data_IF_914098991263
#
_entry.id   IF_914098991263
#
_cell.length_a   1.000
_cell.length_b   1.000
_cell.length_c   1.000
_cell.angle_alpha   90.00
_cell.angle_beta   90.00
_cell.angle_gamma   90.00
#
_symmetry.space_group_name_H-M   'P 1'
#
loop_
_entity.id
_entity.type
_entity.pdbx_description
1 polymer ?
#
# COMPACT_ATOMS: atom_id res chain seq x y z
N UNK A 1 6.53 39.10 -8.58
CA UNK A 1 4.69 38.98 -8.22
C UNK A 1 4.62 37.59 -9.12
N UNK A 2 5.33 37.86 -10.40
CA UNK A 2 5.55 36.33 -11.50
C UNK A 2 5.93 35.07 -10.65
N UNK A 3 6.99 34.92 -9.85
CA UNK A 3 7.36 33.99 -9.84
C UNK A 3 6.72 33.54 -8.28
N UNK A 4 6.11 34.30 -7.40
CA UNK A 4 4.97 33.93 -6.35
C UNK A 4 3.76 33.56 -6.65
N UNK A 5 3.22 34.02 -8.15
CA UNK A 5 1.97 33.55 -8.50
C UNK A 5 2.37 31.57 -9.32
N UNK A 6 3.43 31.56 -9.60
CA UNK A 6 3.56 30.47 -10.63
C UNK A 6 4.54 29.11 -9.31
N UNK A 7 4.39 29.82 -8.22
CA UNK A 7 4.69 29.01 -6.80
C UNK A 7 3.48 28.70 -6.40
N UNK A 8 2.39 29.20 -6.25
CA UNK A 8 0.67 29.26 -5.92
C UNK A 8 0.27 28.60 -7.16
N UNK A 9 0.68 28.65 -8.36
CA UNK A 9 -0.17 27.45 -9.22
C UNK A 9 0.71 26.09 -9.03
N UNK A 10 2.07 26.18 -8.83
CA UNK A 10 2.57 24.68 -8.60
C UNK A 10 2.04 24.37 -7.35
N UNK A 11 2.35 24.51 -6.33
CA UNK A 11 1.30 24.09 -5.10
C UNK A 11 -0.08 24.00 -4.93
N UNK A 12 -0.93 24.77 -5.92
CA UNK A 12 -2.40 24.31 -6.60
C UNK A 12 -2.62 23.64 -7.33
N UNK A 13 -1.32 23.00 -8.35
CA UNK A 13 -1.36 22.07 -9.36
C UNK A 13 -0.70 20.80 -8.68
N UNK A 14 -0.17 20.86 -7.29
CA UNK A 14 0.67 19.88 -6.49
C UNK A 14 -0.92 19.24 -5.86
N UNK A 15 -1.49 19.99 -5.38
CA UNK A 15 -2.70 19.84 -4.68
C UNK A 15 -3.64 18.88 -5.73
N UNK A 16 -3.83 18.43 -7.09
CA UNK A 16 -4.46 17.65 -7.57
C UNK A 16 -3.78 16.50 -7.29
N UNK A 17 -4.55 16.03 -6.27
CA UNK A 17 -5.01 14.13 -6.02
C UNK A 17 -3.72 13.74 -6.37
N UNK A 18 -3.06 13.45 -5.69
CA UNK A 18 -2.51 12.15 -5.12
C UNK A 18 -3.61 11.44 -3.74
N UNK A 19 -4.48 11.10 -4.26
CA UNK A 19 -5.12 9.87 -3.54
C UNK A 19 -4.54 9.07 -3.20
N UNK A 20 -3.41 9.20 -2.12
CA UNK A 20 -2.05 7.96 -2.06
C UNK A 20 -2.93 7.22 -1.61
N UNK A 21 -3.26 6.25 -1.89
CA UNK A 21 -4.11 4.86 -1.30
C UNK A 21 -2.88 4.06 0.13
N UNK A 22 -3.65 3.32 1.09
CA UNK A 22 -2.52 2.70 2.04
C UNK A 22 -1.72 2.00 1.07
N UNK A 23 -0.18 2.03 1.47
CA UNK A 23 0.15 0.61 1.47
C UNK A 23 0.76 -0.38 2.39
N UNK A 24 0.67 -1.22 1.71
CA UNK A 24 0.69 -2.37 2.81
C UNK A 24 2.14 -2.68 2.96
N UNK A 25 3.07 -3.00 4.28
CA UNK A 25 4.05 -3.02 4.47
C UNK A 25 4.26 -4.59 5.16
N UNK A 26 5.65 -5.49 4.28
CA UNK A 26 5.26 -6.53 5.23
C UNK A 26 6.67 -5.88 6.45
N UNK A 27 7.17 -7.14 7.56
CA UNK A 27 8.29 -7.18 8.47
C UNK A 27 8.31 -8.84 8.51
N UNK A 28 9.38 -9.26 8.14
CA UNK A 28 10.42 -8.54 7.06
C UNK A 28 9.98 -8.59 6.17
N UNK A 29 10.54 -7.70 4.95
CA UNK A 29 10.47 -7.03 3.36
C UNK A 29 10.84 -8.27 2.66
N UNK A 30 10.38 -8.83 2.76
CA UNK A 30 10.68 -10.73 1.91
C UNK A 30 9.11 -11.42 1.35
N UNK A 31 9.07 -12.07 -0.14
CA UNK A 31 7.64 -12.88 0.33
C UNK A 31 7.83 -14.50 0.74
N UNK A 32 9.12 -14.71 0.78
CA UNK A 32 8.77 -15.91 1.75
C UNK A 32 9.29 -16.24 3.15
N UNK A 33 8.68 -17.03 3.85
CA UNK A 33 9.07 -17.39 5.28
C UNK A 33 9.16 -18.68 5.69
N UNK A 34 10.11 -19.16 6.39
CA UNK A 34 10.29 -20.16 6.81
C UNK A 34 8.69 -20.27 7.97
N UNK A 35 8.42 -21.47 8.23
CA UNK A 35 7.25 -21.97 9.37
C UNK A 35 8.06 -21.19 10.69
N UNK A 36 7.06 -21.01 12.22
CA UNK A 36 7.91 -20.45 13.08
C UNK A 36 8.42 -18.89 12.71
N UNK A 37 8.33 -18.61 11.78
CA UNK A 37 8.84 -17.12 11.55
C UNK A 37 7.51 -16.06 12.02
N UNK A 38 8.29 -15.11 12.59
CA UNK A 38 7.80 -13.87 12.66
C UNK A 38 7.10 -12.61 11.90
N UNK A 39 6.29 -12.68 11.31
CA UNK A 39 5.86 -11.83 10.47
C UNK A 39 4.66 -10.70 10.61
N UNK A 40 4.85 -9.40 10.59
CA UNK A 40 3.89 -8.33 10.62
C UNK A 40 3.65 -7.83 9.13
N UNK A 41 2.44 -7.66 8.95
CA UNK A 41 1.67 -7.22 7.92
C UNK A 41 1.22 -5.18 8.35
N UNK A 42 1.61 -4.64 7.74
CA UNK A 42 1.20 -3.14 8.69
C UNK A 42 0.88 -2.20 7.21
N UNK A 43 -0.88 -1.45 7.95
CA UNK A 43 -0.81 -0.31 7.08
C UNK A 43 -0.52 0.97 7.29
N UNK A 44 0.76 1.27 6.70
CA UNK A 44 1.50 2.57 6.50
C UNK A 44 1.07 3.61 6.17
N UNK A 45 0.65 4.85 6.41
CA UNK A 45 0.69 6.13 5.76
C UNK A 45 -1.03 7.12 6.20
N UNK A 46 -2.02 6.34 7.22
CA UNK A 46 -3.15 5.78 7.58
C UNK A 46 -2.94 5.88 9.17
N UNK A 47 -4.16 6.95 10.00
CA UNK A 47 -3.89 7.14 11.25
C UNK A 47 -4.56 5.54 11.86
N UNK A 48 -4.22 5.17 12.96
CA UNK A 48 -4.75 4.14 13.88
C UNK A 48 -6.34 3.88 13.77
N UNK A 49 -7.05 3.08 13.03
CA UNK A 49 -8.45 2.24 13.28
C UNK A 49 -9.00 2.61 12.15
N UNK A 50 -8.30 3.55 10.79
CA UNK A 50 -8.82 3.58 9.92
C UNK A 50 -9.14 2.65 8.69
N UNK A 51 -8.01 1.61 9.29
CA UNK A 51 -7.63 0.49 8.21
C UNK A 51 -7.17 -0.46 8.69
N UNK A 52 -7.79 -1.61 7.91
CA UNK A 52 -7.96 -3.71 8.93
C UNK A 52 -6.79 -4.13 7.80
N UNK A 53 -5.65 -5.51 8.16
CA UNK A 53 -5.18 -6.14 7.41
C UNK A 53 -6.44 -6.91 7.74
N UNK A 54 -6.40 -7.59 5.85
CA UNK A 54 -7.10 -8.98 5.25
C UNK A 54 -6.34 -9.60 5.22
N UNK A 55 -6.58 -11.22 5.27
CA UNK A 55 -6.09 -11.93 4.32
C UNK A 55 -6.83 -13.17 3.04
N UNK A 56 -6.91 -13.68 2.28
CA UNK A 56 -7.21 -14.51 1.58
C UNK A 56 -6.04 -15.97 1.67
N UNK A 57 -6.36 -16.87 2.68
CA UNK A 57 -5.31 -18.06 2.74
C UNK A 57 -5.40 -18.73 1.04
N UNK A 58 -3.90 -19.46 0.88
CA UNK A 58 -4.36 -20.22 -0.11
C UNK A 58 -4.75 -21.60 0.14
N UNK A 59 -4.65 -22.74 1.12
CA UNK A 59 -5.24 -23.45 1.84
C UNK A 59 -6.48 -23.61 2.36
N UNK A 60 -7.22 -22.79 2.68
CA UNK A 60 -8.27 -22.67 3.15
C UNK A 60 -9.22 -21.97 2.38
N UNK A 61 -8.80 -21.37 1.79
CA UNK A 61 -9.61 -20.62 0.19
C UNK A 61 -10.39 -19.81 1.06
N UNK A 62 -10.29 -19.12 2.12
CA UNK A 62 -11.52 -18.52 2.76
C UNK A 62 -10.73 -17.15 3.22
N UNK A 63 -11.56 -15.61 3.13
CA UNK A 63 -11.10 -14.73 3.21
C UNK A 63 -11.46 -14.26 4.48
N UNK A 64 -10.59 -13.38 5.66
CA UNK A 64 -10.60 -13.03 7.00
C UNK A 64 -9.78 -11.75 7.58
N UNK A 65 -10.76 -10.71 7.89
CA UNK A 65 -10.09 -10.18 8.80
C UNK A 65 -8.73 -10.37 9.98
N UNK A 66 -7.70 -9.54 10.07
CA UNK A 66 -7.32 -10.04 11.36
C UNK A 66 -7.60 -10.08 12.61
N UNK A 67 -7.30 -10.74 13.49
CA UNK A 67 -8.49 -10.93 15.04
C UNK A 67 -9.43 -12.10 14.88
N UNK A 68 -9.97 -11.97 13.36
CA UNK A 68 -10.67 -13.51 13.02
C UNK A 68 -10.41 -14.85 13.66
N UNK A 69 -9.68 -14.93 14.63
CA UNK A 69 -8.66 -16.37 14.70
C UNK A 69 -7.92 -16.49 14.48
N UNK A 70 -6.82 -15.61 13.79
CA UNK A 70 -5.89 -15.32 12.93
C UNK A 70 -4.87 -13.95 13.21
N UNK A 71 -3.82 -13.81 13.34
CA UNK A 71 -3.00 -12.19 13.72
C UNK A 71 -3.76 -12.28 15.29
N UNK A 72 -2.45 -10.96 15.48
CA UNK A 72 -2.62 -10.11 16.65
C UNK A 72 -3.19 -8.83 15.67
N UNK A 73 -4.23 -8.46 16.35
CA UNK A 73 -4.14 -7.07 15.21
C UNK A 73 -3.27 -6.06 16.49
N UNK A 74 -2.81 -5.10 16.15
CA UNK A 74 -2.36 -3.67 16.87
C UNK A 74 -2.95 -2.05 16.10
N UNK A 75 -2.27 -1.38 16.40
CA UNK A 75 -2.80 -0.40 16.11
C UNK A 75 -3.21 0.44 14.53
N UNK A 76 -1.94 -0.30 13.43
CA UNK A 76 -2.15 -0.27 12.27
C UNK A 76 -1.27 -1.65 11.66
N UNK A 77 -1.45 -2.85 12.46
CA UNK A 77 -0.76 -4.10 12.09
C UNK A 77 -1.25 -5.16 12.36
N UNK A 78 -0.94 -6.38 11.52
CA UNK A 78 -1.41 -7.63 11.87
C UNK A 78 -0.02 -8.29 12.45
N UNK A 79 0.24 -8.86 13.88
CA UNK A 79 1.45 -9.62 14.09
C UNK A 79 0.93 -11.17 13.81
N UNK A 80 1.75 -12.36 13.06
CA UNK A 80 1.65 -13.48 12.98
C UNK A 80 2.95 -13.84 14.04
N UNK A 81 2.66 -14.30 14.95
CA UNK A 81 3.49 -14.29 15.78
C UNK A 81 4.63 -15.93 15.38
N UNK A 82 3.80 -16.49 14.84
CA UNK A 82 4.34 -18.09 14.80
C UNK A 82 3.70 -17.97 13.15
N UNK A 83 4.15 -18.38 12.35
CA UNK A 83 3.60 -18.45 10.86
C UNK A 83 3.61 -20.24 11.10
N UNK A 84 2.35 -20.29 10.25
CA UNK A 84 2.42 -21.93 10.02
C UNK A 84 2.29 -21.83 7.74
N UNK A 85 2.02 -23.04 7.79
CA UNK A 85 2.23 -23.18 5.90
C UNK A 85 0.65 -23.04 5.87
N UNK A 86 -0.29 -22.97 6.60
CA UNK A 86 -1.75 -22.54 6.09
C UNK A 86 -1.88 -20.78 6.33
N UNK A 87 -1.14 -20.29 6.48
CA UNK A 87 -0.62 -18.50 7.09
C UNK A 87 -0.06 -17.93 5.02
N UNK A 88 -0.22 -19.10 4.27
CA UNK A 88 0.28 -18.82 2.53
C UNK A 88 -0.94 -17.72 2.00
N UNK A 89 -0.49 -16.91 1.85
CA UNK A 89 -2.20 -16.40 0.89
C UNK A 89 -1.75 -14.83 0.30
N UNK A 90 -2.81 -14.26 0.09
CA UNK A 90 -2.38 -12.71 -0.22
C UNK A 90 -3.36 -11.75 0.98
N UNK A 91 -2.43 -10.69 0.90
CA UNK A 91 -2.50 -9.83 2.41
C UNK A 91 -2.82 -8.75 1.70
N UNK A 92 -3.50 -7.84 2.02
CA UNK A 92 -4.16 -6.26 1.77
C UNK A 92 -4.69 -5.53 2.92
N UNK A 93 -4.68 -4.45 2.84
CA UNK A 93 -5.02 -3.33 3.64
C UNK A 93 -6.72 -2.76 3.03
N UNK A 94 -7.58 -2.66 3.97
CA UNK A 94 -9.29 -2.48 3.36
C UNK A 94 -9.43 -1.53 4.45
N UNK A 95 -9.87 -0.14 3.86
CA UNK A 95 -10.61 1.01 4.65
C UNK A 95 -12.38 0.83 5.13
N UNK A 96 -12.83 1.15 6.26
CA UNK A 96 -13.90 1.77 6.15
C UNK A 96 -14.87 1.89 5.19
N UNK A 97 -14.16 2.71 4.49
CA UNK A 97 -14.68 3.35 3.28
C UNK A 97 -14.75 2.25 2.24
N UNK A 98 -14.04 1.05 1.91
CA UNK A 98 -13.76 0.30 1.34
C UNK A 98 -12.94 0.37 0.26
N UNK A 99 -11.80 1.39 0.78
CA UNK A 99 -10.87 1.64 -0.37
C UNK A 99 -9.66 0.49 0.02
N UNK A 100 -8.83 0.35 -1.13
CA UNK A 100 -8.48 -0.79 -0.85
C UNK A 100 -6.53 -0.51 -1.13
N UNK A 101 -5.91 -1.44 -0.26
CA UNK A 101 -4.18 -1.24 -0.54
C UNK A 101 -3.72 -2.11 -2.00
N UNK A 102 -2.67 -1.97 -2.56
CA UNK A 102 -2.35 -3.37 -3.57
C UNK A 102 -2.48 -4.75 -2.26
N UNK A 103 -2.72 -5.68 -3.18
CA UNK A 103 -2.21 -6.92 -2.24
C UNK A 103 -0.86 -7.50 -2.30
N UNK A 104 0.00 -8.09 -1.60
CA UNK A 104 1.13 -9.08 -1.36
C UNK A 104 0.48 -10.54 -1.23
N UNK A 105 1.45 -11.42 -1.56
CA UNK A 105 1.55 -12.70 -2.06
C UNK A 105 2.24 -13.05 -0.41
N UNK A 106 2.61 -13.67 0.21
CA UNK A 106 3.43 -14.34 1.45
C UNK A 106 2.99 -15.87 1.04
N UNK A 107 4.50 -16.31 1.12
CA UNK A 107 4.19 -17.99 1.30
C UNK A 107 5.07 -17.88 2.25
N UNK A 108 4.72 -18.93 3.44
CA UNK A 108 5.39 -19.67 4.66
C UNK A 108 5.41 -21.34 4.17
N UNK A 109 6.75 -21.41 4.69
CA UNK A 109 7.16 -22.94 3.91
C UNK A 109 7.81 -23.61 5.18
N UNK A 110 7.40 -24.91 5.19
CA UNK A 110 7.90 -25.91 6.04
C UNK A 110 8.98 -26.44 5.37
N UNK A 111 9.60 -26.06 4.25
CA UNK A 111 10.85 -26.89 3.31
C UNK A 111 12.16 -26.40 3.92
N UNK A 112 13.31 -26.64 3.41
CA UNK A 112 14.56 -26.21 3.55
C UNK A 112 15.15 -25.14 3.40
N UNK A 113 14.21 -24.39 1.71
CA UNK A 113 14.90 -23.54 1.66
C UNK A 113 13.97 -22.15 1.15
N UNK A 114 13.91 -20.93 1.10
CA UNK A 114 13.14 -19.99 0.52
C UNK A 114 14.60 -19.11 -0.16
N UNK A 115 13.63 -18.57 -1.04
CA UNK A 115 13.78 -17.41 -1.84
C UNK A 115 13.46 -16.39 -1.12
N UNK A 116 14.38 -15.48 -0.63
CA UNK A 116 14.50 -14.02 -0.41
C UNK A 116 13.93 -13.07 -1.24
N UNK A 117 13.07 -13.07 -1.96
CA UNK A 117 12.03 -11.93 -3.00
C UNK A 117 12.00 -10.72 -2.64
N UNK A 118 11.92 -9.67 -2.83
CA UNK A 118 11.25 -8.27 -3.41
C UNK A 118 9.09 -8.95 -2.56
N UNK A 119 8.43 -8.70 -1.40
CA UNK A 119 7.39 -8.55 -1.77
C UNK A 119 6.24 -7.53 -2.01
N UNK A 120 6.73 -6.29 -2.51
CA UNK A 120 6.19 -5.81 -3.18
C UNK A 120 6.57 -5.73 -4.60
N UNK A 121 5.42 -5.11 -5.50
CA UNK A 121 5.98 -4.74 -6.95
C UNK A 121 7.00 -3.55 -6.74
N UNK A 122 8.49 -4.00 -7.67
CA UNK A 122 9.26 -3.42 -8.03
C UNK A 122 9.68 -2.16 -9.29
N UNK A 123 10.16 -1.07 -9.32
CA UNK A 123 10.05 -0.11 -10.09
C UNK A 123 10.96 -0.33 -11.53
N UNK A 124 10.43 -0.05 -12.56
CA UNK A 124 11.30 0.21 -13.59
C UNK A 124 12.67 1.02 -13.65
N UNK A 125 13.36 -0.48 -13.87
CA UNK A 125 15.07 0.58 -13.34
C UNK A 125 15.67 0.35 -11.96
N UNK A 126 15.31 -0.41 -11.34
CA UNK A 126 15.77 -0.20 -9.92
C UNK A 126 16.56 -2.02 -10.05
N UNK A 127 16.95 -2.23 -8.98
CA UNK A 127 18.34 -3.29 -9.17
C UNK A 127 17.21 -4.04 -7.91
N UNK A 128 17.23 -5.45 -8.13
CA UNK A 128 16.20 -6.28 -7.33
C UNK A 128 17.53 -7.21 -6.85
N UNK A 129 17.50 -7.59 -5.51
CA UNK A 129 18.49 -8.80 -5.19
C UNK A 129 17.58 -9.88 -4.93
N UNK A 130 17.94 -11.17 -5.57
CA UNK A 130 17.60 -12.49 -4.66
C UNK A 130 18.19 -13.27 -3.93
N UNK A 131 18.05 -13.60 -2.63
CA UNK A 131 18.90 -14.51 -1.83
C UNK A 131 17.90 -16.11 -1.71
N UNK A 132 18.88 -16.78 -2.10
CA UNK A 132 18.39 -18.30 -1.82
C UNK A 132 18.96 -18.87 -0.46
N UNK A 133 18.30 -18.82 0.23
CA UNK A 133 18.57 -19.08 1.87
C UNK A 133 17.77 -20.50 2.15
N UNK A 134 18.61 -21.01 3.01
CA UNK A 134 18.59 -22.44 3.84
C UNK A 134 17.70 -21.95 5.00
N UNK A 135 17.15 -23.12 5.78
CA UNK A 135 16.39 -23.02 7.51
C UNK A 135 17.27 -22.84 8.40
N UNK A 136 18.36 -23.86 8.33
CA UNK A 136 19.87 -24.38 8.92
C UNK A 136 21.19 -23.68 8.10
N UNK A 137 22.04 -23.09 8.83
CA UNK A 137 23.44 -22.86 8.78
C UNK A 137 24.00 -23.96 7.82
N UNK A 138 25.13 -23.97 6.97
CA UNK A 138 25.37 -21.98 6.73
C UNK A 138 24.06 -21.79 5.31
N UNK A 139 23.99 -20.71 5.16
CA UNK A 139 23.01 -19.69 4.98
C UNK A 139 23.23 -19.38 3.17
N UNK A 140 24.98 -19.33 2.92
CA UNK A 140 25.77 -18.55 1.66
C UNK A 140 26.06 -20.11 1.12
N UNK A 141 25.38 -20.49 0.75
CA UNK A 141 25.60 -21.84 -0.34
C UNK A 141 25.70 -21.57 -1.90
N UNK A 142 25.67 -22.33 -2.56
CA UNK A 142 25.97 -22.29 -4.03
C UNK A 142 24.07 -22.18 -4.19
N UNK A 143 23.97 -21.97 -5.02
CA UNK A 143 22.24 -21.89 -5.50
C UNK A 143 22.16 -21.95 -7.11
N UNK A 144 21.39 -22.42 -7.29
CA UNK A 144 20.78 -22.48 -9.01
C UNK A 144 19.28 -21.58 -8.81
N UNK A 145 19.52 -20.20 -9.74
CA UNK A 145 18.30 -19.74 -10.06
C UNK A 145 17.44 -20.25 -11.18
N UNK A 146 15.87 -19.89 -11.41
CA UNK A 146 15.43 -20.31 -11.99
C UNK A 146 14.31 -19.64 -12.25
N UNK A 147 14.06 -18.77 -13.62
CA UNK A 147 12.77 -18.29 -14.44
C UNK A 147 11.77 -19.12 -15.07
N UNK A 148 10.39 -19.00 -14.60
CA UNK A 148 9.78 -19.65 -15.96
C UNK A 148 10.27 -20.90 -15.64
N UNK A 149 10.48 -21.58 -14.97
CA UNK A 149 11.05 -23.32 -14.55
C UNK A 149 12.64 -23.35 -15.68
N UNK A 150 13.07 -22.28 -16.44
CA UNK A 150 14.52 -22.53 -17.29
C UNK A 150 15.40 -21.81 -15.63
N UNK A 151 17.06 -23.02 -16.28
CA UNK A 151 17.82 -21.73 -15.09
C UNK A 151 18.14 -21.08 -15.50
N UNK A 152 18.61 -19.74 -15.12
CA UNK A 152 18.88 -18.41 -15.71
C UNK A 152 20.78 -17.99 -15.03
N UNK A 153 20.95 -18.54 -14.05
CA UNK A 153 22.37 -18.06 -13.02
C UNK A 153 22.61 -19.22 -12.06
N UNK A 154 23.84 -19.61 -11.64
CA UNK A 154 24.39 -20.14 -10.42
C UNK A 154 25.02 -19.47 -9.36
N UNK A 155 25.07 -19.02 -8.38
CA UNK A 155 26.34 -17.77 -7.78
C UNK A 155 25.86 -18.61 -6.49
N UNK A 156 27.71 -18.48 -6.52
CA UNK A 156 28.43 -19.22 -5.87
C UNK A 156 27.79 -19.40 -3.58
N UNK A 157 27.33 -17.68 -3.54
CA UNK A 157 27.30 -17.44 -2.09
C UNK A 157 25.44 -17.22 -2.40
N UNK A 158 24.88 -17.98 -3.02
CA UNK A 158 23.39 -17.59 -3.48
C UNK A 158 22.86 -16.55 -2.96
N UNK A 159 23.69 -15.20 -3.78
CA UNK A 159 23.34 -14.34 -3.76
C UNK A 159 23.46 -14.07 -5.27
N UNK A 160 21.76 -13.27 -5.90
CA UNK A 160 21.63 -12.82 -7.26
C UNK A 160 21.40 -11.48 -7.39
N UNK A 161 21.57 -10.87 -8.38
CA UNK A 161 21.12 -9.39 -8.45
C UNK A 161 20.66 -9.16 -9.62
N UNK A 162 19.41 -8.79 -10.19
CA UNK A 162 18.79 -8.20 -11.84
C UNK A 162 19.23 -7.22 -11.15
N UNK A 163 20.06 -6.50 -12.43
CA UNK A 163 19.92 -4.93 -12.38
C UNK A 163 19.25 -4.36 -13.51
N UNK A 164 18.94 -2.89 -13.41
CA UNK A 164 17.90 -2.53 -13.94
C UNK A 164 16.92 -3.43 -14.80
N UNK A 165 15.96 -3.65 -13.55
CA UNK A 165 14.60 -4.22 -13.77
C UNK A 165 13.61 -4.09 -15.23
N UNK A 166 13.65 -4.44 -16.30
CA UNK A 166 12.61 -3.91 -17.14
C UNK A 166 11.41 -5.26 -16.99
N UNK A 167 10.22 -4.50 -17.86
CA UNK A 167 8.89 -5.70 -17.99
C UNK A 167 9.30 -6.74 -18.43
N UNK A 168 10.38 -7.38 -19.24
CA UNK A 168 10.78 -8.84 -19.71
C UNK A 168 11.37 -9.32 -18.53
N UNK A 169 11.47 -8.54 -17.51
CA UNK A 169 12.21 -9.73 -15.84
C UNK A 169 11.38 -10.03 -15.48
N UNK A 170 9.83 -9.64 -15.49
CA UNK A 170 8.32 -10.47 -14.87
C UNK A 170 9.03 -11.95 -15.03
N UNK A 171 8.45 -12.77 -13.93
CA UNK A 171 7.87 -13.95 -13.75
C UNK A 171 8.49 -14.47 -12.63
N UNK A 172 8.01 -16.07 -12.78
CA UNK A 172 7.67 -16.84 -11.71
C UNK A 172 9.53 -17.36 -11.24
N UNK A 173 10.07 -17.18 -10.07
CA UNK A 173 11.45 -16.96 -9.76
C UNK A 173 11.27 -18.29 -8.69
N UNK A 174 12.61 -19.39 -8.52
CA UNK A 174 12.75 -20.25 -7.50
C UNK A 174 14.21 -20.41 -7.56
N UNK A 175 14.35 -21.16 -6.41
CA UNK A 175 16.21 -20.95 -6.49
C UNK A 175 16.23 -23.00 -6.23
N UNK A 176 17.27 -23.38 -6.34
CA UNK A 176 17.87 -25.15 -5.70
C UNK A 176 19.15 -24.58 -5.20
N UNK A 177 18.89 -25.68 -4.16
CA UNK A 177 20.23 -25.65 -3.64
C UNK A 177 20.78 -27.09 -3.48
N UNK A 178 21.73 -27.71 -4.38
CA UNK A 178 21.95 -28.97 -4.43
C UNK A 178 21.40 -30.13 -3.32
N UNK A 179 22.01 -30.29 -2.36
CA UNK A 179 22.17 -31.08 -1.35
C UNK A 179 20.96 -30.71 -0.32
N UNK A 180 20.23 -29.59 -0.65
CA UNK A 180 19.34 -28.91 0.40
C UNK A 180 17.69 -28.96 -0.03
N UNK A 181 17.51 -28.44 -1.29
CA UNK A 181 16.29 -28.97 -2.00
C UNK A 181 16.08 -27.20 -2.69
N UNK A 182 14.63 -27.21 -2.81
CA UNK A 182 14.36 -26.01 -3.59
C UNK A 182 13.47 -25.23 -3.11
N UNK A 183 13.16 -23.94 -3.36
CA UNK A 183 12.67 -23.10 -2.74
C UNK A 183 11.15 -23.21 -3.18
N UNK A 184 9.84 -22.13 -2.54
CA UNK A 184 8.90 -22.17 -3.13
C UNK A 184 8.88 -21.09 -4.58
N UNK A 185 7.94 -21.04 -5.27
CA UNK A 185 8.09 -20.43 -6.37
C UNK A 185 7.34 -18.42 -5.71
N UNK A 186 7.89 -18.08 -6.25
CA UNK A 186 7.72 -16.10 -6.38
C UNK A 186 7.50 -15.57 -7.31
N UNK A 187 6.41 -14.96 -7.41
CA UNK A 187 6.52 -13.78 -8.56
C UNK A 187 7.34 -12.51 -8.51
N UNK A 188 8.33 -12.35 -9.74
CA UNK A 188 8.65 -11.12 -9.72
C UNK A 188 7.43 -9.81 -10.43
N UNK A 189 6.86 -8.84 -9.58
CA UNK A 189 6.31 -7.64 -10.40
C UNK A 189 6.87 -6.76 -10.24
N UNK A 190 6.90 -6.05 -11.55
CA UNK A 190 6.93 -4.71 -11.84
C UNK A 190 5.52 -3.79 -11.75
N UNK A 191 5.87 -2.71 -11.14
CA UNK A 191 4.90 -1.68 -10.72
C UNK A 191 4.32 -0.78 -12.13
N UNK A 192 3.08 -0.67 -12.08
CA UNK A 192 2.01 -0.50 -13.10
C UNK A 192 2.24 0.87 -12.76
N UNK A 193 2.40 1.89 -13.32
CA UNK A 193 2.21 3.38 -13.11
C UNK A 193 0.48 3.86 -13.93
N UNK A 194 0.41 2.82 -14.07
CA UNK A 194 -1.18 3.59 -14.38
C UNK A 194 -2.41 3.11 -13.05
N UNK A 195 -3.08 4.18 -13.31
CA UNK A 195 -4.58 4.47 -12.25
C UNK A 195 -5.00 3.39 -12.57
N UNK A 196 -5.05 2.73 -10.72
CA UNK A 196 -5.81 1.53 -10.49
C UNK A 196 -6.90 1.28 -11.04
N UNK A 197 -7.46 0.03 -11.44
CA UNK A 197 -9.19 -0.07 -11.52
C UNK A 197 -9.62 0.53 -10.09
N UNK A 198 -11.15 1.04 -10.20
CA UNK A 198 -12.41 1.60 -10.01
C UNK A 198 -13.16 0.56 -9.93
N UNK A 199 -13.31 -0.09 -8.98
CA UNK A 199 -15.23 -1.04 -9.18
C UNK A 199 -16.38 -0.11 -9.01
N UNK A 200 -17.13 0.09 -10.29
CA UNK A 200 -18.47 0.69 -10.17
C UNK A 200 -19.54 0.09 -10.62
N UNK A 201 -20.79 0.03 -9.48
CA UNK A 201 -21.67 -0.95 -9.81
C UNK A 201 -22.61 -0.12 -9.91
N UNK A 202 -23.89 -0.67 -11.08
CA UNK A 202 -25.20 -0.20 -11.53
C UNK A 202 -26.23 -1.36 -11.53
N UNK A 203 -27.40 -0.84 -10.80
CA UNK A 203 -27.43 0.67 -9.79
C UNK A 203 -26.49 0.40 -8.90
N UNK A 204 -26.18 1.57 -8.60
CA UNK A 204 -25.29 2.26 -7.05
C UNK A 204 -26.32 1.61 -6.12
N UNK A 205 -26.26 0.75 -5.58
CA UNK A 205 -26.81 0.67 -4.65
C UNK A 205 -26.62 -0.65 -3.95
N UNK A 206 -26.45 -0.53 -2.37
CA UNK A 206 -26.22 -1.51 -1.31
C UNK A 206 -26.68 -2.98 -1.29
N UNK A 207 -28.10 -2.36 -1.33
CA UNK A 207 -29.10 -3.38 -1.34
C UNK A 207 -29.53 -3.75 -2.87
N UNK A 208 -30.49 -4.55 -2.75
CA UNK A 208 -30.69 -5.06 -4.09
C UNK A 208 -32.12 -6.01 -4.17
N UNK A 209 -33.27 -6.08 -4.85
CA UNK A 209 -33.95 -7.06 -4.58
C UNK A 209 -33.70 -8.39 -5.75
N UNK A 210 -33.41 -9.82 -5.03
CA UNK A 210 -33.60 -11.32 -6.08
C UNK A 210 -34.30 -10.66 -7.68
N UNK A 211 -33.62 -11.50 -8.81
CA UNK A 211 -33.96 -11.01 -10.13
C UNK A 211 -33.69 -9.83 -10.45
N UNK A 212 -32.99 -9.56 -9.65
CA UNK A 212 -32.65 -7.49 -10.77
C UNK A 212 -30.98 -8.26 -11.29
N UNK A 213 -30.84 -6.79 -12.51
CA UNK A 213 -29.80 -6.97 -13.07
C UNK A 213 -28.43 -6.22 -12.10
N UNK A 214 -27.62 -6.63 -11.95
CA UNK A 214 -26.34 -5.90 -11.22
C UNK A 214 -25.23 -5.82 -12.68
N UNK A 215 -24.88 -4.91 -12.60
CA UNK A 215 -23.74 -4.84 -13.42
C UNK A 215 -22.48 -3.96 -12.77
N UNK A 216 -21.32 -4.69 -12.78
CA UNK A 216 -19.91 -4.27 -11.64
C UNK A 216 -18.93 -4.18 -13.10
N UNK A 217 -18.17 -3.04 -12.62
CA UNK A 217 -17.44 -2.45 -14.04
C UNK A 217 -16.37 -1.78 -13.17
N UNK A 218 -14.93 -2.75 -14.04
CA UNK A 218 -13.60 -1.96 -13.28
C UNK A 218 -13.23 -0.67 -14.24
N UNK A 219 -14.05 -0.96 -15.32
CA UNK A 219 -13.87 0.67 -15.69
C UNK A 219 -12.81 -0.04 -17.39
N UNK A 220 -12.94 1.56 -18.46
CA UNK A 220 -12.40 0.95 -19.56
C UNK A 220 -11.29 0.60 -20.05
N UNK A 221 -10.75 -0.46 -20.70
CA UNK A 221 -9.27 -0.80 -21.02
C UNK A 221 -9.05 -1.57 -20.05
N UNK A 222 -10.32 -2.19 -18.89
CA UNK A 222 -8.89 -3.13 -17.64
C UNK A 222 -9.36 -4.08 -18.11
N UNK A 223 -9.88 -4.93 -18.26
CA UNK A 223 -10.31 -5.98 -18.72
C UNK A 223 -9.18 -6.29 -20.25
N UNK A 224 -8.82 -5.96 -21.08
CA UNK A 224 -7.57 -5.58 -21.56
C UNK A 224 -6.12 -5.85 -20.89
N UNK A 225 -6.43 -5.56 -19.67
CA UNK A 225 -5.22 -5.46 -18.77
C UNK A 225 -5.26 -6.55 -17.88
N UNK A 226 -5.74 -7.40 -18.24
CA UNK A 226 -6.05 -8.76 -17.17
C UNK A 226 -6.89 -8.49 -15.84
N UNK A 227 -7.20 -7.21 -16.02
CA UNK A 227 -8.12 -7.03 -14.56
C UNK A 227 -9.56 -7.70 -14.80
N UNK A 228 -9.99 -8.62 -13.48
CA UNK A 228 -10.96 -9.71 -13.27
C UNK A 228 -11.87 -9.14 -12.09
N UNK A 229 -13.44 -9.03 -12.09
CA UNK A 229 -14.21 -8.88 -11.32
C UNK A 229 -14.01 -10.18 -10.13
N UNK A 230 -13.48 -10.16 -8.88
CA UNK A 230 -13.42 -11.03 -8.06
C UNK A 230 -14.91 -10.63 -7.19
N UNK A 231 -15.12 -11.63 -6.52
CA UNK A 231 -16.10 -11.50 -5.22
C UNK A 231 -16.16 -12.52 -3.43
N UNK A 232 -16.19 -12.22 -2.90
CA UNK A 232 -15.94 -13.09 -1.68
C UNK A 232 -17.75 -13.04 -1.59
N UNK A 233 -18.38 -14.48 -1.34
CA UNK A 233 -19.68 -14.84 -0.92
C UNK A 233 -19.76 -15.15 0.48
N UNK A 234 -20.81 -15.53 1.36
CA UNK A 234 -20.55 -16.32 2.81
C UNK A 234 -21.29 -17.53 2.25
N UNK A 235 -20.91 -18.91 2.52
CA UNK A 235 -20.67 -20.64 2.55
C UNK A 235 -20.57 -20.64 3.45
N UNK A 236 -21.36 -21.51 3.93
CA UNK A 236 -21.33 -21.96 5.49
C UNK A 236 -20.87 -21.33 6.77
N UNK A 237 -21.13 -20.01 6.75
CA UNK A 237 -20.38 -18.99 7.46
C UNK A 237 -18.96 -18.50 7.20
N UNK A 238 -18.51 -19.18 6.61
CA UNK A 238 -17.20 -18.62 5.74
C UNK A 238 -17.25 -17.89 4.28
N UNK A 239 -16.15 -16.76 4.38
CA UNK A 239 -15.95 -15.47 3.07
C UNK A 239 -15.26 -16.82 2.02
N UNK A 240 -16.14 -17.04 1.49
CA UNK A 240 -15.66 -18.06 -0.24
C UNK A 240 -15.21 -17.17 -1.00
N UNK A 241 -14.31 -16.89 -1.38
CA UNK A 241 -13.35 -16.54 -2.67
C UNK A 241 -13.94 -17.19 -4.54
N UNK A 242 -14.58 -16.35 -5.03
CA UNK A 242 -15.05 -16.84 -6.59
C UNK A 242 -15.03 -15.59 -7.49
N UNK A 243 -14.53 -16.21 -8.73
CA UNK A 243 -14.53 -15.17 -10.10
C UNK A 243 -15.54 -14.78 -10.54
N UNK A 244 -15.77 -14.07 -11.04
CA UNK A 244 -16.73 -13.45 -11.92
C UNK A 244 -17.46 -14.60 -12.92
N UNK A 245 -18.61 -15.44 -13.12
CA UNK A 245 -18.67 -16.28 -13.74
C UNK A 245 -18.41 -16.27 -15.21
N UNK A 246 -17.95 -17.39 -16.07
CA UNK A 246 -17.67 -17.09 -17.19
C UNK A 246 -18.91 -16.38 -18.12
N UNK A 247 -19.98 -17.34 -17.88
CA UNK A 247 -20.76 -16.66 -18.93
C UNK A 247 -21.34 -15.17 -18.47
N UNK A 248 -21.48 -14.40 -17.36
CA UNK A 248 -21.35 -13.24 -17.02
C UNK A 248 -20.11 -11.98 -17.25
N UNK A 249 -19.19 -12.60 -17.68
CA UNK A 249 -17.84 -11.87 -18.01
C UNK A 249 -18.20 -10.40 -19.41
N UNK A 250 -18.79 -9.63 -19.49
CA UNK A 250 -18.09 -8.96 -20.25
C UNK A 250 -17.16 -7.69 -20.37
N UNK A 251 -16.68 -6.92 -21.68
CA UNK A 251 -15.34 -5.89 -21.93
C UNK A 251 -15.35 -5.41 -21.05
N UNK A 252 -16.60 -4.86 -19.77
CA UNK A 252 -15.63 -3.87 -18.92
C UNK A 252 -15.86 -4.25 -17.94
N UNK A 253 -16.38 -6.20 -17.54
CA UNK A 253 -16.37 -6.47 -16.23
C UNK A 253 -17.42 -7.54 -16.01
N UNK A 254 -18.35 -7.39 -15.13
CA UNK A 254 -19.28 -9.10 -14.68
C UNK A 254 -20.66 -8.23 -15.02
N UNK A 255 -21.71 -9.01 -15.36
CA UNK A 255 -23.18 -8.83 -15.48
C UNK A 255 -23.78 -9.72 -14.90
N UNK A 256 -24.81 -10.00 -13.98
CA UNK A 256 -25.51 -10.44 -13.73
C UNK A 256 -26.85 -9.99 -13.84
N UNK A 257 -27.53 -10.80 -15.09
CA UNK A 257 -28.75 -10.82 -15.03
C UNK A 257 -29.94 -11.17 -14.29
N UNK A 258 -29.93 -11.71 -13.33
CA UNK A 258 -30.71 -12.36 -12.03
C UNK A 258 -29.65 -12.71 -11.07
N UNK A 259 -29.75 -11.78 -10.04
CA UNK A 259 -29.44 -11.61 -9.00
C UNK A 259 -29.96 -12.28 -7.93
N UNK A 260 -29.40 -13.39 -7.38
CA UNK A 260 -29.97 -14.07 -6.15
C UNK A 260 -29.64 -13.55 -4.58
N UNK A 261 -30.12 -14.02 -3.45
CA UNK A 261 -29.47 -14.01 -2.45
C UNK A 261 -28.37 -14.41 -1.93
N UNK A 262 -27.94 -15.89 -2.60
CA UNK A 262 -26.46 -16.29 -2.47
C UNK A 262 -25.46 -15.35 -3.46
N UNK A 263 -25.90 -14.48 -4.36
CA UNK A 263 -24.76 -13.58 -4.84
C UNK A 263 -24.23 -12.51 -3.72
N UNK A 264 -25.18 -12.40 -2.49
CA UNK A 264 -24.37 -11.77 -1.79
C UNK A 264 -23.33 -11.29 -0.86
N UNK A 265 -22.68 -10.35 -1.23
CA UNK A 265 -20.71 -10.48 -0.43
C UNK A 265 -19.95 -9.12 -1.14
N UNK A 266 -18.81 -9.70 -1.14
CA UNK A 266 -17.83 -8.16 -1.43
C UNK A 266 -17.38 -8.32 -2.37
N UNK A 267 -17.37 -7.17 -3.49
CA UNK A 267 -16.88 -7.58 -4.92
C UNK A 267 -16.01 -6.25 -5.38
N UNK A 268 -14.86 -6.65 -5.55
CA UNK A 268 -13.70 -6.31 -6.19
C UNK A 268 -13.00 -6.45 -7.37
N UNK A 269 -12.00 -5.56 -8.08
CA UNK A 269 -11.25 -5.81 -9.25
C UNK A 269 -9.78 -6.25 -8.92
N UNK A 270 -9.60 -7.44 -9.52
CA UNK A 270 -8.30 -8.02 -9.08
C UNK A 270 -7.01 -7.81 -10.76
N UNK A 271 -6.12 -7.32 -10.82
CA UNK A 271 -5.37 -7.62 -11.55
C UNK A 271 -4.28 -8.80 -11.49
N UNK A 272 -3.59 -8.80 -12.32
CA UNK A 272 -3.10 -10.39 -12.31
C UNK A 272 -1.75 -10.27 -11.12
N UNK A 273 -1.25 -8.74 -10.72
CA UNK A 273 -0.23 -8.23 -10.55
C UNK A 273 -0.81 -8.41 -8.62
N UNK A 274 -2.10 -8.94 -8.39
CA UNK A 274 -2.90 -8.55 -7.29
C UNK A 274 -3.47 -7.31 -6.50
N UNK A 275 -2.93 -6.81 -7.42
CA UNK A 275 -3.59 -4.92 -7.63
C UNK A 275 -5.30 -5.20 -7.15
N UNK A 276 -5.77 -4.51 -6.09
CA UNK A 276 -6.78 -4.22 -6.10
C UNK A 276 -7.49 -2.69 -6.54
N UNK A 277 -9.02 -2.98 -6.85
CA UNK A 277 -10.04 -1.59 -6.59
C UNK A 277 -10.46 -1.59 -5.10
N UNK A 278 -11.20 -0.24 -5.15
CA UNK A 278 -11.69 -0.21 -3.90
C UNK A 278 -12.52 -1.53 -3.37
N UNK A 279 -13.71 -2.16 -2.55
CA UNK A 279 -14.62 -3.15 -2.54
C UNK A 279 -15.77 -2.49 -2.70
N UNK A 280 -16.81 -3.09 -3.17
CA UNK A 280 -18.47 -3.38 -2.54
C UNK A 280 -19.47 -3.98 -1.66
N UNK A 281 -20.04 -3.51 -0.48
CA UNK A 281 -20.43 -4.81 -0.07
C UNK A 281 -22.10 -4.98 -0.76
N UNK A 282 -22.37 -5.22 -1.33
CA UNK A 282 -23.55 -5.43 -2.15
C UNK A 282 -24.59 -6.90 -1.31
N UNK A 283 -25.87 -6.51 -0.83
CA UNK A 283 -26.62 -7.46 -0.25
C UNK A 283 -28.01 -7.79 -0.95
N UNK A 284 -28.46 -8.77 -1.13
CA UNK A 284 -29.90 -9.58 -2.76
C UNK A 284 -30.35 -10.07 -1.40
N UNK A 285 -31.85 -9.27 -1.42
CA UNK A 285 -32.76 -9.47 -0.60
C UNK A 285 -34.35 -10.32 -1.52
N UNK A 286 -34.74 -11.44 -0.60
CA UNK A 286 -36.16 -11.79 -0.90
C UNK A 286 -37.18 -11.33 -0.54
N UNK A 287 -37.15 -10.79 0.61
CA UNK A 287 -38.08 -9.87 1.55
C UNK A 287 -38.96 -9.08 0.82
N UNK A 288 -40.01 -8.30 1.01
CA UNK A 288 -40.76 -7.15 0.40
C UNK A 288 -40.70 -5.71 0.49
N UNK A 289 -39.48 -5.72 1.00
CA UNK A 289 -38.69 -3.84 1.32
C UNK A 289 -37.64 -4.01 1.04
N UNK A 290 -36.53 -2.84 0.71
CA UNK A 290 -35.47 -2.63 0.72
C UNK A 290 -35.22 -1.47 0.92
N UNK A 291 -33.82 -0.79 1.61
CA UNK A 291 -33.46 0.43 1.47
C UNK A 291 -32.42 0.44 0.27
N UNK A 292 -33.00 1.18 -0.96
CA UNK A 292 -31.90 1.58 -2.09
C UNK A 292 -31.20 3.21 -1.21
N UNK A 293 -29.78 2.64 -0.83
CA UNK A 293 -28.95 3.33 -0.75
C UNK A 293 -27.92 3.47 -1.22
N UNK A 294 -26.72 4.49 -1.89
CA UNK A 294 -25.84 4.53 -2.41
C UNK A 294 -24.69 3.35 -1.74
N UNK A 295 -23.97 2.56 -2.35
CA UNK A 295 -23.01 1.43 -1.98
C UNK A 295 -21.33 2.36 -2.20
N UNK A 296 -21.74 3.06 -2.66
CA UNK A 296 -20.24 3.99 -3.24
C UNK A 296 -19.97 5.22 -1.89
N UNK A 297 -19.05 5.40 -1.28
CA UNK A 297 -19.46 6.66 -0.36
C UNK A 297 -19.45 7.92 -0.96
N UNK A 298 -20.33 8.78 -0.65
CA UNK A 298 -21.20 10.05 -0.70
C UNK A 298 -19.79 11.08 -0.41
N UNK A 299 -19.51 12.01 -1.33
CA UNK A 299 -18.13 12.75 -1.01
C UNK A 299 -19.21 13.73 0.40
N UNK A 300 -18.26 14.15 1.28
CA UNK A 300 -19.44 15.37 2.05
C UNK A 300 -19.68 17.15 0.67
N UNK A 301 -20.61 17.50 1.57
CA UNK A 301 -21.11 18.68 0.59
C UNK A 301 -22.40 18.20 -0.86
N UNK A 302 -22.06 16.92 -0.93
CA UNK A 302 -23.01 15.97 -1.64
C UNK A 302 -24.81 16.04 -1.31
N UNK A 303 -25.49 15.72 -2.11
CA UNK A 303 -26.58 15.83 -1.68
C UNK A 303 -27.05 13.57 -2.04
N UNK A 304 -27.68 13.07 -0.86
CA UNK A 304 -27.95 11.65 -1.22
C UNK A 304 -29.56 11.64 -0.86
N UNK A 305 -29.47 10.49 -2.07
CA UNK A 305 -31.08 10.01 -1.95
C UNK A 305 -30.98 8.76 -1.40
N UNK A 306 -32.41 8.62 -0.35
CA UNK A 306 -32.58 7.58 0.34
C UNK A 306 -33.86 6.60 -0.83
N UNK A 307 -34.14 6.23 -0.81
CA UNK A 307 -35.43 5.16 -1.67
C UNK A 307 -36.03 3.92 -0.42
N UNK A 308 -37.08 3.74 0.01
CA UNK A 308 -37.59 2.95 0.19
C UNK A 308 -38.27 2.27 -0.80
N UNK A 309 -38.34 0.91 -1.20
CA UNK A 309 -38.58 0.55 -2.77
C UNK A 309 -39.21 -1.10 -2.11
N UNK A 310 -40.63 -0.91 -2.44
CA UNK A 310 -41.81 -2.18 -2.56
C UNK A 310 -41.14 -3.44 -3.35
N UNK A 311 -41.16 -4.50 -3.17
CA UNK A 311 -40.75 -5.71 -4.37
C UNK A 311 -41.89 -5.72 -5.44
N UNK A 312 -43.43 -5.36 -4.83
CA UNK A 312 -44.14 -5.23 -5.86
C UNK A 312 -44.90 -4.12 -5.99
N UNK A 313 -45.12 -3.23 -7.27
CA UNK A 313 -45.81 -1.77 -7.06
C UNK A 313 -47.08 -1.93 -6.42
N UNK A 314 -48.06 -0.75 -5.48
CA UNK A 314 -46.45 0.80 -6.26
C UNK A 314 -45.57 0.62 -5.41
N UNK A 315 -45.15 1.51 -5.74
CA UNK A 315 -43.20 1.29 -5.47
C UNK A 315 -43.07 2.81 -4.41
N UNK A 316 -44.15 3.56 -4.83
CA UNK A 316 -44.43 5.73 -4.06
C UNK A 316 -45.41 4.96 -2.92
N UNK A 317 -44.70 4.39 -1.92
CA UNK A 317 -45.83 4.37 -0.81
C UNK A 317 -44.80 5.12 0.46
N UNK A 318 -45.96 5.55 1.27
CA UNK A 318 -45.76 6.67 2.91
C UNK A 318 -44.05 5.33 3.54
N UNK A 319 -43.11 6.23 3.57
CA UNK A 319 -41.95 5.27 4.38
C UNK A 319 -41.24 6.02 5.56
N UNK A 320 -41.31 5.66 6.74
CA UNK A 320 -40.25 5.96 8.03
C UNK A 320 -39.07 5.76 7.92
N UNK A 321 -38.45 6.50 7.69
CA UNK A 321 -36.31 6.40 7.86
C UNK A 321 -36.26 6.50 9.22
N UNK A 322 -35.41 5.85 9.29
CA UNK A 322 -34.10 5.23 10.39
C UNK A 322 -33.16 5.55 10.61
N UNK A 323 -32.32 6.20 11.15
CA UNK A 323 -30.98 5.89 11.37
C UNK A 323 -30.33 6.13 12.80
N UNK A 324 -29.39 5.12 13.05
CA UNK A 324 -29.12 4.18 14.03
C UNK A 324 -30.25 3.67 15.46
N UNK A 325 -31.12 3.32 14.73
CA UNK A 325 -32.35 2.87 15.44
C UNK A 325 -33.88 4.20 15.78
N UNK A 326 -33.20 5.48 15.68
CA UNK A 326 -33.77 6.53 15.70
C UNK A 326 -34.68 7.01 14.49
N UNK A 327 -36.09 7.43 14.71
CA UNK A 327 -36.50 7.91 13.53
C UNK A 327 -36.27 8.96 13.21
N UNK A 328 -35.87 9.44 11.79
CA UNK A 328 -35.38 10.50 11.39
C UNK A 328 -36.81 11.41 10.70
N UNK A 329 -37.68 10.76 10.33
CA UNK A 329 -38.80 11.23 9.50
C UNK A 329 -39.79 10.91 8.53
N UNK A 330 -41.06 10.66 8.20
CA UNK A 330 -41.59 10.33 7.67
C UNK A 330 -41.46 10.88 5.88
N UNK A 331 -41.90 10.21 4.38
CA UNK A 331 -41.35 10.39 3.33
C UNK A 331 -42.83 9.93 2.83
N UNK A 332 -43.85 10.91 2.33
CA UNK A 332 -45.24 10.45 1.60
C UNK A 332 -44.90 9.58 0.44
N UNK A 333 -43.97 9.86 -0.16
CA UNK A 333 -43.29 8.96 -1.64
C UNK A 333 -42.09 8.12 -1.71
N UNK A 334 -41.67 7.50 0.15
CA UNK A 334 -41.28 6.44 -0.06
C UNK A 334 -39.82 7.55 -0.33
N UNK A 335 -39.45 8.53 -0.54
CA UNK A 335 -38.02 8.99 -1.16
C UNK A 335 -37.78 10.33 -0.28
N UNK A 336 -36.33 10.12 0.57
CA UNK A 336 -35.67 11.25 1.39
C UNK A 336 -34.67 11.38 0.62
N UNK A 337 -34.03 12.60 0.67
CA UNK A 337 -32.92 13.18 0.59
C UNK A 337 -32.35 14.18 1.26
N UNK A 338 -30.89 14.13 1.94
CA UNK A 338 -30.33 14.96 2.57
C UNK A 338 -29.27 15.26 2.10
N UNK A 339 -29.86 16.99 1.90
CA UNK A 339 -28.64 17.98 1.54
C UNK A 339 -27.51 18.27 2.29
N UNK A 340 -26.26 18.52 1.42
CA UNK A 340 -25.05 18.98 1.88
C UNK A 340 -24.89 18.01 2.91
N UNK A 341 -24.44 16.74 2.16
CA UNK A 341 -24.14 15.43 3.32
C UNK A 341 -22.63 16.10 4.56
N UNK A 342 -22.80 15.43 5.62
CA UNK A 342 -21.39 16.00 6.16
C UNK A 342 -20.81 14.80 7.05
N UNK A 343 -19.79 14.59 7.74
CA UNK A 343 -19.92 13.15 8.48
C UNK A 343 -20.76 13.04 9.95
N UNK A 344 -21.36 14.11 10.25
CA UNK A 344 -22.49 13.39 11.04
C UNK A 344 -23.81 12.90 10.51
N UNK A 345 -23.82 12.85 9.01
CA UNK A 345 -25.07 12.12 8.56
C UNK A 345 -24.00 10.21 8.39
N UNK A 346 -23.07 10.21 8.67
CA UNK A 346 -22.99 8.82 8.64
C UNK A 346 -23.53 8.01 9.57
N UNK A 347 -23.92 6.58 9.55
CA UNK A 347 -24.47 5.83 10.27
C UNK A 347 -25.50 4.14 9.63
N UNK A 348 -26.00 3.55 10.67
CA UNK A 348 -26.85 2.92 10.25
C UNK A 348 -28.27 2.84 9.63
N UNK A 349 -29.00 3.21 8.39
CA UNK A 349 -30.11 3.54 7.78
C UNK A 349 -31.26 2.64 7.58
N UNK A 350 -32.01 2.11 8.25
CA UNK A 350 -33.14 1.83 7.62
C UNK A 350 -34.30 2.09 7.33
N UNK A 351 -35.62 1.39 6.98
CA UNK A 351 -36.74 2.32 6.24
C UNK A 351 -37.89 1.18 6.40
N UNK A 352 -39.23 1.95 6.91
CA UNK A 352 -40.31 0.94 7.30
C UNK A 352 -41.88 1.69 6.56
N UNK A 353 -42.23 0.61 5.61
CA UNK A 353 -43.46 1.02 5.22
C UNK A 353 -44.67 0.41 5.87
N UNK A 354 -45.72 0.89 6.16
CA UNK A 354 -46.99 0.64 7.23
C UNK A 354 -47.47 -0.58 5.96
N UNK A 355 -47.81 -1.80 6.99
CA UNK A 355 -48.39 -2.61 6.47
C UNK A 355 -47.24 -3.85 5.73
N UNK A 356 -45.95 -3.66 5.83
CA UNK A 356 -44.60 -4.50 5.19
C UNK A 356 -43.64 -4.07 6.80
N UNK A 357 -43.02 -5.11 6.41
CA UNK A 357 -41.37 -5.31 7.08
C UNK A 357 -40.99 -4.18 7.20
N UNK A 358 -40.02 -3.61 7.84
CA UNK A 358 -39.34 -2.97 7.86
C UNK A 358 -37.77 -3.80 6.77
N UNK A 359 -37.25 -2.71 6.54
CA UNK A 359 -36.23 -3.18 5.19
C UNK A 359 -34.72 -3.76 6.21
N UNK A 360 -34.01 -4.40 5.93
CA UNK A 360 -32.58 -4.45 6.08
C UNK A 360 -31.88 -2.91 6.03
N UNK A 361 -30.82 -2.99 7.14
CA UNK A 361 -30.11 -1.93 7.53
C UNK A 361 -28.73 -1.95 6.28
N UNK A 362 -28.86 -0.69 5.98
CA UNK A 362 -27.37 -0.49 5.12
C UNK A 362 -26.49 0.96 5.73
N UNK A 363 -25.34 0.96 5.50
CA UNK A 363 -24.23 1.74 6.35
C UNK A 363 -24.33 3.01 5.31
N UNK A 364 -24.62 4.06 5.80
CA UNK A 364 -24.15 5.47 4.70
C UNK A 364 -22.86 5.77 4.97
N UNK A 365 -21.89 5.52 3.97
CA UNK A 365 -20.27 6.10 4.23
C UNK A 365 -20.07 7.23 3.52
N UNK A 366 -19.56 8.44 4.23
CA UNK A 366 -18.75 9.93 3.82
C UNK A 366 -17.73 10.00 3.87
N UNK A 367 -17.37 10.59 3.02
CA UNK A 367 -15.83 10.44 2.69
C UNK A 367 -15.76 12.04 2.64
N UNK A 368 -15.03 12.60 3.79
CA UNK A 368 -14.52 13.99 3.34
C UNK A 368 -13.24 14.51 2.69
N UNK A 369 -12.71 15.10 1.63
CA UNK A 369 -11.81 15.08 0.40
C UNK A 369 -10.59 15.79 1.43
N UNK A 370 -10.44 16.39 2.41
CA UNK A 370 -9.44 16.97 3.11
C UNK A 370 -9.29 15.60 4.56
N UNK A 371 -10.34 14.90 5.04
CA UNK A 371 -10.00 13.76 6.02
C UNK A 371 -8.47 13.13 5.99
N UNK A 372 -7.71 13.35 4.96
CA UNK A 372 -6.39 12.18 4.64
C UNK A 372 -4.96 13.52 5.79
N UNK A 373 -5.95 15.00 5.89
CA UNK A 373 -5.52 15.83 6.99
C UNK A 373 -6.05 15.87 8.20
N UNK A 374 -6.66 14.53 9.27
CA UNK A 374 -6.17 15.18 10.38
C UNK A 374 -4.81 15.12 10.27
N UNK A 375 -5.00 16.60 11.49
CA UNK A 375 -4.00 17.24 12.12
C UNK A 375 -2.80 16.43 12.86
N UNK A 376 -2.21 15.85 12.10
CA UNK A 376 -0.66 15.41 12.98
C UNK A 376 -0.16 17.11 12.73
N UNK A 377 0.43 17.55 13.76
CA UNK A 377 1.41 18.68 13.42
C UNK A 377 2.65 18.27 12.69
N UNK A 378 2.34 18.82 11.30
CA UNK A 378 3.62 18.44 10.41
C UNK A 378 4.58 18.49 11.34
N UNK A 379 5.24 17.41 10.89
CA UNK A 379 6.47 17.97 10.78
C UNK A 379 7.75 18.43 9.84
N UNK A 380 6.59 19.02 8.57
CA UNK A 380 7.05 19.69 7.87
C UNK A 380 7.21 21.49 8.51
N UNK A 381 6.09 22.19 9.40
CA UNK A 381 6.34 23.13 9.74
C UNK A 381 7.62 23.73 10.46
N UNK A 382 7.85 22.35 11.10
CA UNK A 382 9.26 22.29 12.42
C UNK A 382 10.61 21.95 11.32
N UNK A 383 10.26 21.37 10.40
CA UNK A 383 11.32 21.09 9.76
C UNK A 383 11.54 22.62 8.99
N UNK A 384 10.63 23.19 8.26
CA UNK A 384 11.17 24.84 7.82
C UNK A 384 11.43 25.38 8.62
N UNK A 385 10.70 25.29 10.23
CA UNK A 385 11.00 25.96 10.94
C UNK A 385 12.72 25.99 11.32
N UNK A 386 13.12 24.74 11.38
CA UNK A 386 14.50 24.56 11.62
C UNK A 386 15.21 24.66 10.26
N UNK A 387 15.05 24.56 9.08
CA UNK A 387 15.76 25.01 7.95
C UNK A 387 15.69 26.64 7.79
N UNK A 388 14.81 27.51 8.69
CA UNK A 388 14.82 29.12 8.29
C UNK A 388 15.19 29.01 9.94
N UNK A 389 15.69 28.74 10.64
CA UNK A 389 16.63 28.77 12.28
C UNK A 389 17.89 28.39 11.93
N UNK A 390 18.58 27.50 11.78
CA UNK A 390 18.91 26.61 11.63
C UNK A 390 20.05 26.67 10.40
N UNK A 391 19.61 26.45 9.06
CA UNK A 391 20.37 26.50 7.56
C UNK A 391 20.77 27.79 7.14
N UNK A 392 19.52 29.06 7.15
CA UNK A 392 20.01 30.25 6.57
C UNK A 392 20.84 31.19 7.57
N UNK A 393 21.09 31.41 9.17
CA UNK A 393 22.23 31.72 9.45
C UNK A 393 23.33 31.15 9.16
N UNK A 394 23.39 29.80 9.12
CA UNK A 394 24.88 29.43 8.74
C UNK A 394 25.14 29.86 7.40
N UNK A 395 24.47 29.63 6.15
CA UNK A 395 24.77 29.84 4.94
C UNK A 395 24.94 31.43 5.27
N UNK A 396 23.99 32.33 5.64
CA UNK A 396 24.52 34.05 5.75
C UNK A 396 25.69 34.07 6.32
N UNK A 397 26.20 32.97 7.62
CA UNK A 397 27.42 33.31 8.49
C UNK A 397 28.61 33.25 7.25
N UNK A 398 28.81 31.65 6.73
CA UNK A 398 29.89 31.12 5.86
C UNK A 398 29.93 32.02 4.51
N UNK A 399 29.01 32.87 3.89
CA UNK A 399 28.74 33.79 3.10
C UNK A 399 29.52 35.00 3.40
N UNK A 400 29.47 35.08 4.64
CA UNK A 400 29.90 36.58 5.12
C UNK A 400 31.38 36.42 5.75
N UNK A 401 31.89 35.30 6.16
CA UNK A 401 32.97 34.77 5.93
C UNK A 401 34.09 34.93 5.29
N UNK A 402 33.01 34.25 3.71
CA UNK A 402 34.10 34.17 2.78
C UNK A 402 34.41 35.77 1.98
N UNK A 403 33.16 36.01 2.21
CA UNK A 403 33.30 37.81 1.67
C UNK A 403 34.34 38.75 2.51
N UNK A 404 34.12 38.41 4.03
CA UNK A 404 35.64 39.45 4.72
C UNK A 404 36.65 38.53 4.50
N UNK A 405 37.27 37.14 4.26
CA UNK A 405 38.22 36.36 3.74
C UNK A 405 39.10 37.20 2.60
N UNK A 406 37.87 37.40 1.30
CA UNK A 406 38.07 37.89 -0.04
C UNK A 406 38.61 39.45 0.27
N UNK A 407 37.80 40.18 1.40
CA UNK A 407 38.22 41.69 1.61
C UNK A 407 39.48 41.57 2.28
N UNK A 408 40.10 41.00 3.16
CA UNK A 408 41.56 40.78 3.57
C UNK A 408 42.59 40.08 2.63
N UNK A 409 42.22 39.58 2.48
CA UNK A 409 43.28 39.50 0.78
C UNK A 409 43.60 40.34 -0.03
N UNK A 410 42.88 41.56 0.01
CA UNK A 410 43.45 42.69 -0.83
C UNK A 410 43.83 44.06 0.31
N UNK A 411 44.32 43.69 1.78
CA UNK A 411 45.26 44.20 2.35
C UNK A 411 46.73 44.18 2.37
N UNK A 412 47.45 43.87 1.90
CA UNK A 412 48.80 44.09 2.15
C UNK A 412 50.03 43.03 1.26
N UNK A 413 50.46 43.57 0.29
CA UNK A 413 52.18 43.39 0.05
C UNK A 413 52.59 44.74 -0.82
N UNK A 414 53.16 45.19 0.09
CA UNK A 414 54.25 46.55 -1.11
C UNK A 414 55.36 45.08 -1.53
N UNK A 415 56.37 46.05 -2.44
CA UNK A 415 57.11 45.06 -3.35
C UNK A 415 58.58 45.24 -3.34
N UNK A 416 58.86 43.80 -3.11
CA UNK A 416 60.76 44.38 -3.33
C UNK A 416 61.02 43.61 -4.33
N UNK A 417 61.90 44.08 -5.04
CA UNK A 417 62.68 43.52 -6.37
C UNK A 417 63.81 42.86 -6.38
N UNK A 418 63.64 42.05 -7.60
CA UNK A 418 65.74 41.97 -8.01
C UNK A 418 66.84 40.66 -7.33
N UNK A 419 66.90 39.75 -7.83
CA UNK A 419 68.06 39.55 -9.35
C UNK A 419 68.33 37.96 -9.05
N UNK A 420 68.59 37.55 -10.01
CA UNK A 420 69.83 36.23 -10.52
C UNK A 420 70.93 36.34 -9.50
N UNK A 421 71.24 35.15 -9.13
CA UNK A 421 72.72 34.98 -9.82
C UNK A 421 72.82 32.73 -9.04
N UNK A 422 73.85 32.56 -9.82
CA UNK A 422 74.01 31.06 -10.50
C UNK A 422 74.74 29.89 -9.02
N UNK A 423 75.07 28.64 -9.51
CA UNK A 423 75.29 27.36 -8.97
C UNK A 423 76.91 28.20 -9.14
N UNK A 424 77.25 27.29 -7.97
CA UNK A 424 79.03 26.76 -8.20
C UNK A 424 79.25 25.97 -6.27
N UNK A 425 79.04 24.93 -5.89
CA UNK A 425 80.99 24.14 -5.71
C UNK A 425 81.52 24.36 -4.54
N UNK A 426 81.71 23.02 -3.46
CA UNK A 426 82.73 22.51 -2.40
C UNK A 426 83.23 23.56 -1.68
N UNK A 427 83.17 23.67 -0.47
CA UNK A 427 83.96 22.60 0.29
C UNK A 427 84.05 22.55 1.76
N UNK A 428 85.01 21.93 2.50
CA UNK A 428 84.93 20.76 3.57
C UNK A 428 85.08 22.27 4.82
N UNK A 429 84.51 21.29 6.17
CA UNK A 429 85.69 21.47 7.21
C UNK A 429 85.00 22.66 8.82
N UNK A 430 84.30 21.76 9.53
CA UNK A 430 85.09 21.31 11.04
C UNK A 430 84.17 21.03 11.55
N UNK A 431 84.28 19.71 12.37
CA UNK A 431 83.87 19.43 13.60
C UNK A 431 84.80 19.64 14.84
N UNK A 432 84.51 19.84 16.38
CA UNK A 432 83.25 18.28 16.88
C UNK A 432 82.37 19.37 18.32
N UNK A 433 81.50 18.28 17.97
CA UNK A 433 81.39 18.22 19.71
C UNK A 433 79.90 17.19 19.83
N UNK A 434 80.39 15.85 20.62
CA UNK A 434 79.36 14.51 21.11
C UNK A 434 78.21 15.21 21.87
N UNK A 435 77.11 14.10 22.30
CA UNK A 435 76.77 13.70 22.58
C UNK A 435 76.27 12.45 22.35
N UNK A 436 75.68 11.58 22.73
CA UNK A 436 74.89 10.32 22.11
C UNK A 436 73.48 9.98 22.97
N UNK A 437 72.42 9.94 22.84
CA UNK A 437 71.25 8.92 24.10
C UNK A 437 70.99 7.90 22.91
N UNK A 438 71.05 6.82 22.95
CA UNK A 438 70.37 5.48 22.46
C UNK A 438 69.38 4.94 23.05
N UNK A 439 68.76 3.95 23.17
CA UNK A 439 68.21 2.84 23.24
C UNK A 439 67.07 3.25 24.73
N UNK A 440 66.10 2.64 25.20
CA UNK A 440 65.49 1.02 24.47
C UNK A 440 63.94 0.77 25.23
N UNK A 441 63.25 -0.04 24.32
CA UNK A 441 62.18 -0.89 24.66
C UNK A 441 62.29 -1.26 25.77
N UNK A 442 60.52 -1.40 26.17
CA UNK A 442 60.22 -2.78 26.43
C UNK A 442 58.71 -2.49 27.16
N UNK A 443 58.19 -3.35 27.03
CA UNK A 443 57.25 -4.25 28.20
C UNK A 443 56.00 -3.31 29.21
N UNK A 444 55.15 -3.31 29.07
CA UNK A 444 54.01 -4.60 29.92
C UNK A 444 53.01 -4.60 29.65
N UNK A 445 52.30 -5.74 29.59
CA UNK A 445 50.91 -5.99 29.71
C UNK A 445 49.82 -5.69 30.86
N UNK A 446 48.50 -6.02 30.82
CA UNK A 446 47.21 -6.57 31.62
C UNK A 446 47.02 -5.33 32.31
N UNK A 447 45.53 -5.06 32.57
CA UNK A 447 44.52 -6.32 32.30
C UNK A 447 43.17 -5.51 31.54
#
# INVERSE_FOLDING_TARGET
>A
MKATLLFFLSLRICSIFVHSRASVVVSPSKSQHFNYEKISVSCEQFGPGEWNVWRYTSLEKFMSQCGSGWGFPTLSACEIKTAKTPDSGVYWCESKNGDSSNGINITVTDGPVILQSPVLPVMEGDDVSLHCKTKTPPSNLTAAFYKNGSLIRTEPTGHMTIHHVSRSDEGLYKCHIGSHGESPSSWLFLRDNSAPASLTPSPNSAQLFEYKNLSLSCGHDRISRGWTVKRAVHIDGKLVLQSCPQQSITPDGCLFLTVKVPDSGIYWCESPAWQRSNSVKISVHGGPVILQSPVLPVMEGDDVSLHCKTKTPPSNLTAAFYKDGSLIRTEPTGHMTIHNVSTFDEGLYKCHIGGHEESPSSWLFVRDPRGSSTTHPTMSWLRLLCHLVVFCPYCISTVLMVSLYRHRSTAKTPPVSMVMAQLSEDDEGSDPQYDDVSAAVTTEHNF
#
